data_IF_258171932088
#
_entry.id   IF_258171932088
#
_cell.length_a   1.000
_cell.length_b   1.000
_cell.length_c   1.000
_cell.angle_alpha   90.00
_cell.angle_beta   90.00
_cell.angle_gamma   90.00
#
_symmetry.space_group_name_H-M   'P 1'
#
loop_
_entity.id
_entity.type
_entity.pdbx_description
1 polymer ?
#
# COMPACT_ATOMS: atom_id res chain seq x y z
N UNK A 1 -3.44 -2.16 27.97
CA UNK A 1 -4.45 -2.32 27.41
C UNK A 1 -4.27 -1.55 26.54
N UNK A 2 -3.58 -1.92 25.30
CA UNK A 2 -4.10 -1.41 23.90
C UNK A 2 -5.90 -1.42 23.51
N UNK A 3 -6.22 -0.58 23.21
CA UNK A 3 -7.55 -0.62 23.06
C UNK A 3 -7.92 -1.02 21.53
N UNK A 4 -8.69 -1.74 21.24
CA UNK A 4 -8.56 -2.24 19.68
C UNK A 4 -9.67 -1.17 19.05
N UNK A 5 -8.91 0.06 18.79
CA UNK A 5 -9.08 0.76 17.72
C UNK A 5 -8.94 0.48 15.82
N UNK A 6 -10.41 -0.07 16.06
CA UNK A 6 -10.67 -0.40 14.16
C UNK A 6 -9.99 0.54 13.51
N UNK A 7 -9.05 -0.14 13.11
CA UNK A 7 -8.19 0.89 12.06
C UNK A 7 -9.43 1.01 10.49
N UNK A 8 -9.56 2.73 10.11
CA UNK A 8 -10.78 2.98 8.96
C UNK A 8 -10.00 3.51 7.87
N UNK A 9 -8.56 3.36 7.80
CA UNK A 9 -7.69 4.28 7.35
C UNK A 9 -8.03 5.83 7.56
N UNK A 10 -7.19 6.57 6.06
CA UNK A 10 -7.49 8.62 6.34
C UNK A 10 -8.60 8.69 5.73
N UNK A 11 -7.74 8.52 4.20
CA UNK A 11 -9.52 8.79 3.24
C UNK A 11 -10.36 7.79 3.58
N UNK A 12 -11.85 8.30 3.69
CA UNK A 12 -12.91 7.44 3.85
C UNK A 12 -13.27 7.33 2.22
N UNK A 13 -14.34 6.47 2.77
CA UNK A 13 -15.30 6.06 1.08
C UNK A 13 -16.10 7.14 0.63
N UNK A 14 -16.68 7.71 1.25
CA UNK A 14 -17.09 9.25 0.83
C UNK A 14 -16.25 9.73 -0.31
N UNK A 15 -15.06 9.93 -0.07
CA UNK A 15 -14.08 10.18 -0.88
C UNK A 15 -13.84 9.83 -2.50
N UNK A 16 -13.66 8.05 -1.57
CA UNK A 16 -13.50 7.64 -2.51
C UNK A 16 -14.36 7.27 -3.78
N UNK A 17 -15.62 7.28 -3.47
CA UNK A 17 -17.23 7.12 -4.14
C UNK A 17 -17.28 8.95 -4.83
N UNK A 18 -16.60 9.74 -4.48
CA UNK A 18 -16.69 11.39 -4.96
C UNK A 18 -15.58 11.27 -6.36
N UNK A 19 -14.59 10.55 -6.03
CA UNK A 19 -13.46 10.94 -7.39
C UNK A 19 -13.59 9.51 -8.42
N UNK A 20 -13.95 7.99 -7.86
CA UNK A 20 -14.22 6.83 -8.31
C UNK A 20 -15.05 7.00 -10.17
N UNK A 21 -16.17 8.15 -10.20
CA UNK A 21 -16.67 8.44 -11.25
C UNK A 21 -15.53 9.13 -12.76
N UNK A 22 -14.54 9.23 -12.34
CA UNK A 22 -13.91 10.08 -12.65
C UNK A 22 -12.31 9.22 -13.51
N UNK A 23 -11.99 8.10 -12.71
CA UNK A 23 -11.17 7.09 -13.24
C UNK A 23 -10.66 6.28 -14.72
N UNK A 24 -11.72 6.88 -15.34
CA UNK A 24 -11.66 6.96 -17.40
C UNK A 24 -11.05 8.23 -17.50
N UNK A 25 -10.73 9.00 -17.06
CA UNK A 25 -10.28 10.31 -17.44
C UNK A 25 -8.93 10.48 -16.66
N UNK A 26 -8.63 9.45 -16.21
CA UNK A 26 -6.92 9.73 -15.50
C UNK A 26 -6.09 8.31 -16.25
N UNK A 27 -4.74 8.42 -16.06
CA UNK A 27 -3.99 7.54 -16.59
C UNK A 27 -3.68 6.26 -15.43
N UNK A 28 -3.48 7.09 -14.43
CA UNK A 28 -2.66 6.34 -13.35
C UNK A 28 -3.55 6.66 -12.08
N UNK A 29 -3.55 5.57 -10.80
CA UNK A 29 -3.61 5.99 -9.65
C UNK A 29 -2.51 5.40 -8.45
N UNK A 30 -1.99 6.19 -7.59
CA UNK A 30 -0.82 6.13 -6.77
C UNK A 30 -1.92 6.07 -5.56
N UNK A 31 -2.17 5.06 -4.52
CA UNK A 31 -2.52 4.98 -3.41
C UNK A 31 -1.63 5.26 -2.41
N UNK A 32 -1.08 6.21 -2.59
CA UNK A 32 -0.25 6.94 -1.19
C UNK A 32 -0.53 7.99 -0.56
N UNK A 33 -0.17 8.19 0.65
CA UNK A 33 -0.12 9.51 1.02
C UNK A 33 0.44 9.51 2.51
N UNK A 34 0.11 10.39 3.34
CA UNK A 34 0.65 10.58 4.69
C UNK A 34 0.78 9.52 5.71
N UNK A 35 0.64 8.15 5.32
CA UNK A 35 1.14 6.86 6.37
C UNK A 35 0.86 5.60 5.12
N UNK A 36 0.76 4.69 5.68
CA UNK A 36 1.01 3.12 5.19
C UNK A 36 -0.42 2.84 4.44
N UNK A 37 -0.58 2.73 3.08
CA UNK A 37 -1.42 2.54 2.10
C UNK A 37 -1.85 0.74 2.65
N UNK A 38 -1.11 -0.29 3.07
CA UNK A 38 -1.67 -1.24 3.33
C UNK A 38 -2.24 -1.43 4.98
N UNK A 39 -2.64 -0.37 5.60
CA UNK A 39 -3.35 0.01 6.57
C UNK A 39 -5.09 0.16 6.43
N UNK A 40 -5.02 0.74 4.62
CA UNK A 40 -6.41 0.82 4.49
C UNK A 40 -7.05 -0.85 4.13
N UNK A 41 -8.65 -0.81 5.04
CA UNK A 41 -8.69 -2.26 5.01
C UNK A 41 -9.46 -2.15 3.28
N UNK A 42 -9.95 -0.77 2.46
CA UNK A 42 -10.52 -0.99 1.13
C UNK A 42 -9.69 -1.04 -0.23
N UNK A 43 -7.97 -1.19 0.34
CA UNK A 43 -6.98 -0.57 -0.56
C UNK A 43 -7.52 -1.86 -2.02
N UNK A 44 -7.39 -2.79 -1.39
CA UNK A 44 -7.40 -3.98 -2.93
C UNK A 44 -8.75 -3.69 -3.45
N UNK A 45 -10.29 -3.27 -2.97
CA UNK A 45 -11.37 -2.85 -3.52
C UNK A 45 -11.09 -1.96 -4.60
N UNK A 46 -10.04 -0.82 -3.75
CA UNK A 46 -9.67 0.63 -4.81
C UNK A 46 -8.87 0.65 -5.66
N UNK A 47 -8.19 -0.81 -5.71
CA UNK A 47 -6.94 -0.85 -6.62
C UNK A 47 -8.03 -1.46 -7.77
N UNK A 48 -8.27 -2.88 -7.26
CA UNK A 48 -9.32 -3.20 -8.28
C UNK A 48 -10.57 -2.28 -9.32
N UNK A 49 -10.99 -1.75 -8.50
CA UNK A 49 -11.91 -0.30 -9.14
C UNK A 49 -11.18 0.43 -10.43
N UNK A 50 -10.11 0.96 -9.57
CA UNK A 50 -8.78 1.59 -10.62
C UNK A 50 -8.18 1.02 -12.06
N UNK A 51 -8.09 -0.68 -11.61
CA UNK A 51 -7.43 -1.39 -12.46
C UNK A 51 -8.37 -1.55 -13.60
N UNK A 52 -9.91 -1.63 -13.20
CA UNK A 52 -10.84 -2.21 -14.35
C UNK A 52 -11.39 -0.94 -14.84
N UNK A 53 -11.11 0.02 -14.78
CA UNK A 53 -11.50 1.81 -15.56
C UNK A 53 -9.94 1.75 -16.42
N UNK A 54 -9.01 0.70 -16.29
CA UNK A 54 -8.29 0.89 -17.33
C UNK A 54 -6.63 1.90 -16.67
N UNK A 55 -6.75 2.39 -15.37
CA UNK A 55 -5.48 2.81 -15.13
C UNK A 55 -4.71 1.92 -14.56
N UNK A 56 -2.82 2.51 -14.74
CA UNK A 56 -2.37 1.95 -14.10
C UNK A 56 -2.58 2.40 -12.54
N UNK A 57 -2.11 1.42 -11.64
CA UNK A 57 -2.32 0.90 -10.30
C UNK A 57 -0.92 0.86 -9.51
N UNK A 58 -0.49 1.86 -8.58
CA UNK A 58 0.11 1.61 -7.65
C UNK A 58 0.15 2.23 -6.32
N UNK A 59 1.38 1.62 -5.63
CA UNK A 59 1.31 2.82 -3.81
C UNK A 59 2.89 2.46 -3.69
N UNK A 60 2.94 3.45 -2.68
CA UNK A 60 4.25 3.02 -2.21
C UNK A 60 3.95 2.55 -0.58
N UNK A 61 5.15 1.79 -0.20
CA UNK A 61 4.78 1.25 1.24
C UNK A 61 6.31 1.33 1.95
N UNK A 62 5.83 1.07 3.32
CA UNK A 62 6.85 0.44 3.96
C UNK A 62 7.06 -1.23 4.17
N UNK A 63 6.65 -1.52 3.37
CA UNK A 63 7.15 -2.68 2.79
C UNK A 63 6.74 -3.65 4.23
N UNK A 64 6.43 -3.05 5.35
CA UNK A 64 6.52 -4.44 6.95
C UNK A 64 5.01 -5.30 6.68
N UNK A 65 3.87 -4.86 6.04
CA UNK A 65 2.99 -5.00 6.32
C UNK A 65 2.31 -5.98 4.95
N UNK A 66 3.60 -6.25 3.92
CA UNK A 66 3.58 -7.17 2.96
C UNK A 66 3.08 -8.85 3.12
N UNK A 67 2.38 -9.31 3.55
CA UNK A 67 1.93 -10.21 4.14
C UNK A 67 1.22 -11.05 3.25
N UNK A 68 1.76 -12.71 3.04
CA UNK A 68 0.97 -12.74 1.58
C UNK A 68 -0.13 -13.25 1.11
N UNK A 69 -0.92 -12.71 2.32
CA UNK A 69 -2.54 -12.94 2.53
C UNK A 69 -2.56 -11.17 1.71
N UNK A 70 -2.30 -10.37 2.26
CA UNK A 70 -2.59 -9.21 1.44
C UNK A 70 -1.99 -8.95 -0.09
N UNK A 71 -0.68 -9.60 0.23
CA UNK A 71 -0.23 -9.43 -1.43
C UNK A 71 -1.02 -10.05 -2.55
N UNK A 72 -1.41 -11.53 -1.82
CA UNK A 72 -2.01 -12.56 -2.91
C UNK A 72 -3.53 -11.07 -3.32
N UNK A 73 -4.46 -10.81 -2.19
CA UNK A 73 -5.34 -9.82 -2.84
C UNK A 73 -5.34 -8.38 -3.36
N UNK A 74 -3.61 -7.87 -3.04
CA UNK A 74 -3.43 -7.06 -3.84
C UNK A 74 -3.10 -7.49 -5.49
N UNK A 75 -2.24 -8.77 -5.98
CA UNK A 75 -2.04 -8.78 -7.23
C UNK A 75 -3.46 -8.92 -7.67
N UNK A 76 -4.52 -9.98 -7.62
CA UNK A 76 -5.37 -10.14 -8.00
C UNK A 76 -6.65 -8.83 -7.88
N UNK A 77 -6.48 -8.21 -7.26
CA UNK A 77 -6.72 -6.45 -7.95
C UNK A 77 -6.75 -5.91 -8.91
N UNK A 78 -5.37 -6.21 -9.50
CA UNK A 78 -4.67 -6.03 -10.44
C UNK A 78 -3.38 -5.23 -10.43
N UNK A 79 -3.31 -5.09 -9.33
CA UNK A 79 -1.63 -3.79 -8.93
C UNK A 79 -0.78 -3.66 -10.07
N UNK A 80 0.10 -2.89 -10.80
CA UNK A 80 0.92 -2.87 -11.98
C UNK A 80 2.24 -2.64 -10.73
N UNK A 81 2.19 -1.79 -10.04
CA UNK A 81 4.02 -1.65 -9.31
C UNK A 81 3.52 -1.23 -7.72
N UNK A 82 4.29 -1.38 -6.87
CA UNK A 82 4.61 -1.56 -5.50
C UNK A 82 6.18 -1.20 -5.53
N UNK A 83 5.84 0.18 -4.94
CA UNK A 83 7.56 0.57 -4.53
C UNK A 83 7.49 1.01 -2.98
N UNK A 84 8.52 0.39 -2.44
CA UNK A 84 9.38 0.40 -1.62
C UNK A 84 9.77 1.15 -0.96
N UNK A 85 9.48 1.39 0.08
CA UNK A 85 10.62 2.71 0.69
C UNK A 85 11.77 2.32 1.22
N UNK A 86 12.72 2.08 1.05
CA UNK A 86 14.36 1.04 1.46
C UNK A 86 15.21 2.59 1.36
N UNK A 87 15.67 3.07 2.93
CA UNK A 87 16.63 4.01 2.97
C UNK A 87 18.29 3.62 3.66
N UNK A 88 18.62 2.61 3.27
CA UNK A 88 19.92 2.19 2.96
C UNK A 88 19.97 0.41 2.49
N UNK A 89 20.99 0.39 1.95
CA UNK A 89 21.38 -0.71 1.45
C UNK A 89 22.10 -2.25 2.66
N UNK A 90 22.45 -1.62 3.89
CA UNK A 90 22.47 -2.57 5.01
C UNK A 90 21.51 -1.91 5.94
N UNK A 91 21.28 -3.20 6.72
CA UNK A 91 20.12 -2.83 7.67
C UNK A 91 20.78 -2.14 8.90
N UNK A 92 22.46 -1.57 9.16
CA UNK A 92 22.96 -0.78 10.06
C UNK A 92 22.53 0.61 9.50
N UNK A 93 22.95 0.77 8.09
CA UNK A 93 21.99 1.96 7.68
C UNK A 93 20.75 2.51 7.63
N UNK A 94 19.72 1.44 7.05
CA UNK A 94 18.69 1.49 7.18
C UNK A 94 17.37 1.76 8.82
N UNK A 95 18.37 1.47 9.49
CA UNK A 95 18.26 1.68 10.97
C UNK A 95 18.13 2.80 11.53
N UNK A 96 19.15 3.62 11.47
CA UNK A 96 19.80 4.89 11.09
C UNK A 96 18.46 5.81 11.01
N UNK A 97 18.07 5.07 9.90
CA UNK A 97 17.03 6.49 9.15
C UNK A 97 15.37 5.94 9.65
N UNK A 98 15.68 5.08 9.47
CA UNK A 98 14.04 3.97 9.63
C UNK A 98 14.09 4.01 11.17
N UNK A 99 13.96 4.50 12.12
CA UNK A 99 14.26 3.95 13.66
C UNK A 99 12.54 3.32 13.90
N UNK A 100 12.59 2.28 14.57
CA UNK A 100 11.44 1.43 14.89
C UNK A 100 10.99 0.39 13.47
N UNK A 101 11.40 0.25 12.50
CA UNK A 101 11.22 -0.31 11.16
C UNK A 101 12.56 -1.54 11.19
N UNK A 102 11.68 -2.76 10.53
CA UNK A 102 12.94 -4.19 10.48
C UNK A 102 13.12 -4.56 9.19
N UNK A 103 14.73 -4.63 8.91
CA UNK A 103 15.60 -4.30 7.81
C UNK A 103 15.16 -5.80 7.48
N UNK A 104 15.32 -6.62 7.68
CA UNK A 104 15.48 -8.60 7.15
C UNK A 104 13.91 -8.87 6.86
N UNK A 105 13.06 -8.30 7.80
CA UNK A 105 11.27 -8.80 7.64
C UNK A 105 11.01 -7.83 6.21
N UNK A 106 11.01 -6.36 6.11
CA UNK A 106 11.04 -6.09 4.78
C UNK A 106 11.98 -6.66 4.01
N UNK A 107 13.07 -6.96 3.83
CA UNK A 107 13.70 -8.08 2.58
C UNK A 107 12.64 -9.26 2.46
N UNK A 108 12.54 -10.17 3.11
CA UNK A 108 11.60 -11.03 3.91
C UNK A 108 10.09 -11.27 2.87
N UNK A 109 9.51 -9.51 3.11
CA UNK A 109 8.21 -9.43 2.70
C UNK A 109 8.12 -9.16 0.97
N UNK A 110 9.42 -8.11 0.83
CA UNK A 110 9.61 -8.06 -0.67
C UNK A 110 10.40 -9.37 -1.81
N UNK A 111 10.92 -10.26 -1.12
CA UNK A 111 11.34 -11.60 -1.49
C UNK A 111 10.09 -12.40 -1.97
N UNK A 112 8.70 -12.12 -1.35
CA UNK A 112 7.74 -12.96 -1.88
C UNK A 112 6.60 -12.30 -2.80
N UNK A 113 6.96 -11.15 -3.37
CA UNK A 113 6.57 -10.78 -4.36
C UNK A 113 6.20 -11.30 -5.23
#
# INVERSE_FOLDING_TARGET
MAKNVENRGIMTQAVWRAIRPYLDRVQSVDFTGGGEPLLQPKLAEWIADASKAGCETGFLSNGLLLTEEKLKRILAAGINWICISMDGATAEMYHKIRVGSNFDRVCENVANI
#
